data_IF_463007833527
#
_entry.id   IF_463007833527
#
_cell.length_a   1.000
_cell.length_b   1.000
_cell.length_c   1.000
_cell.angle_alpha   90.00
_cell.angle_beta   90.00
_cell.angle_gamma   90.00
#
_symmetry.space_group_name_H-M   'P 1'
#
loop_
_entity.id
_entity.type
_entity.pdbx_description
1 polymer ?
#
# COMPACT_ATOMS: atom_id res chain seq x y z
N UNK A 1 41.80 18.50 -14.36
CA UNK A 1 42.00 17.10 -13.89
C UNK A 1 41.24 17.42 -12.42
N UNK A 2 41.48 17.90 -11.07
CA UNK A 2 41.39 18.25 -10.34
C UNK A 2 39.38 18.21 -10.00
N UNK A 3 38.81 19.20 -10.63
CA UNK A 3 37.74 19.63 -10.91
C UNK A 3 36.50 18.70 -11.44
N UNK A 4 37.55 17.55 -12.37
CA UNK A 4 36.76 16.50 -12.21
C UNK A 4 36.57 15.20 -11.08
N UNK A 5 37.83 15.05 -10.42
CA UNK A 5 37.30 14.20 -9.48
C UNK A 5 36.53 15.06 -8.67
N UNK A 6 36.25 15.89 -8.01
CA UNK A 6 35.23 16.45 -7.26
C UNK A 6 34.07 16.13 -7.76
N UNK A 7 33.73 17.08 -8.69
CA UNK A 7 32.54 16.00 -9.07
C UNK A 7 32.16 14.93 -9.40
N UNK A 8 32.52 13.89 -10.08
CA UNK A 8 32.69 12.49 -9.11
C UNK A 8 32.22 12.06 -8.37
N UNK A 9 33.57 12.79 -6.90
CA UNK A 9 33.19 11.87 -5.42
C UNK A 9 31.67 12.48 -5.26
N UNK A 10 31.31 14.02 -5.90
CA UNK A 10 29.77 14.33 -4.98
C UNK A 10 28.91 13.63 -5.90
N UNK A 11 29.02 13.61 -7.03
CA UNK A 11 28.02 12.54 -7.38
C UNK A 11 27.98 10.91 -7.19
N UNK A 12 28.96 10.21 -6.65
CA UNK A 12 29.15 9.07 -6.25
C UNK A 12 28.28 9.15 -4.39
N UNK A 13 28.66 10.47 -3.97
CA UNK A 13 28.12 10.81 -2.94
C UNK A 13 26.79 10.89 -2.67
N UNK A 14 26.27 11.41 -3.28
CA UNK A 14 24.53 12.04 -3.79
C UNK A 14 23.86 10.61 -4.03
N UNK A 15 24.79 10.01 -4.84
CA UNK A 15 24.18 8.64 -5.33
C UNK A 15 23.87 7.58 -4.20
N UNK A 16 24.86 7.54 -3.33
CA UNK A 16 25.09 6.30 -2.20
C UNK A 16 23.76 7.37 -1.64
N UNK A 17 23.62 8.03 -1.06
CA UNK A 17 23.05 9.03 0.29
C UNK A 17 21.57 8.75 -0.14
N UNK A 18 21.15 8.82 -1.56
CA UNK A 18 19.81 8.69 -2.31
C UNK A 18 19.52 7.32 -2.50
N UNK A 19 20.55 6.38 -2.83
CA UNK A 19 20.23 5.05 -3.28
C UNK A 19 19.76 4.59 -1.72
N UNK A 20 20.12 4.75 -0.58
CA UNK A 20 19.47 3.88 0.78
C UNK A 20 17.83 4.79 1.23
N UNK A 21 17.73 5.69 0.37
CA UNK A 21 15.98 5.80 1.06
C UNK A 21 15.10 5.41 -0.31
N UNK A 22 15.77 4.73 -1.22
CA UNK A 22 14.97 4.57 -2.50
C UNK A 22 14.69 3.10 -2.77
N UNK A 23 13.41 2.81 -2.13
CA UNK A 23 13.02 1.37 -2.13
C UNK A 23 13.07 0.95 -3.86
N UNK A 24 13.84 0.23 -4.43
CA UNK A 24 14.01 -0.15 -5.04
C UNK A 24 12.56 -1.11 -5.93
N UNK A 25 11.98 -1.54 -4.83
CA UNK A 25 10.75 -2.32 -5.29
C UNK A 25 9.38 -2.06 -6.05
N UNK A 26 9.94 -0.84 -6.77
CA UNK A 26 9.15 0.44 -7.41
C UNK A 26 8.70 -0.92 -8.55
N UNK A 27 8.85 -2.02 -9.02
CA UNK A 27 8.55 -2.25 -10.54
C UNK A 27 7.34 -3.49 -9.85
N UNK A 28 6.31 -3.30 -9.70
CA UNK A 28 5.28 -5.07 -9.22
C UNK A 28 4.49 -4.39 -10.09
N UNK A 29 3.93 -5.02 -11.74
CA UNK A 29 3.01 -5.15 -12.35
C UNK A 29 1.99 -5.38 -11.62
N UNK A 30 1.02 -4.96 -11.82
CA UNK A 30 -0.37 -5.28 -11.06
C UNK A 30 -0.49 -6.96 -10.57
N UNK A 31 0.29 -6.49 -9.38
CA UNK A 31 0.51 -7.53 -8.30
C UNK A 31 -1.17 -8.19 -7.80
N UNK A 32 -1.44 -9.35 -8.23
CA UNK A 32 -2.22 -10.01 -7.86
C UNK A 32 -2.11 -10.57 -6.30
N UNK A 33 -2.78 -9.92 -5.14
CA UNK A 33 -2.40 -10.59 -3.98
C UNK A 33 -4.03 -11.14 -3.60
N UNK A 34 -3.41 -12.33 -2.96
CA UNK A 34 -4.39 -13.01 -2.34
C UNK A 34 -5.06 -12.79 -1.04
N UNK A 35 -6.49 -11.95 -0.93
CA UNK A 35 -6.78 -11.70 0.55
C UNK A 35 -7.32 -12.78 1.16
N UNK A 36 -7.47 -12.75 2.41
CA UNK A 36 -7.67 -13.68 3.44
C UNK A 36 -8.75 -12.91 4.55
N UNK A 37 -10.17 -12.56 4.48
CA UNK A 37 -10.95 -12.18 5.18
C UNK A 37 -11.64 -13.05 6.45
N UNK A 38 -11.46 -12.84 7.60
CA UNK A 38 -11.91 -13.13 8.73
C UNK A 38 -12.72 -12.60 9.66
N UNK A 39 -14.21 -12.83 9.86
CA UNK A 39 -15.03 -12.20 10.49
C UNK A 39 -15.64 -12.73 11.42
N UNK A 40 -15.90 -12.58 12.66
CA UNK A 40 -16.19 -13.21 13.84
C UNK A 40 -17.29 -12.12 15.16
N UNK A 41 -18.31 -12.77 15.21
CA UNK A 41 -19.85 -11.86 15.81
C UNK A 41 -20.50 -11.90 15.24
N UNK A 42 -20.33 -12.06 13.85
CA UNK A 42 -21.60 -11.25 13.14
C UNK A 42 -21.70 -12.26 11.68
N UNK A 43 -22.70 -12.61 11.17
CA UNK A 43 -22.86 -13.40 9.90
C UNK A 43 -22.61 -12.75 8.79
N UNK A 44 -21.60 -12.82 7.89
CA UNK A 44 -21.74 -12.70 6.63
C UNK A 44 -22.53 -12.34 5.72
N UNK A 45 -22.81 -11.63 4.96
CA UNK A 45 -23.61 -11.93 3.84
C UNK A 45 -23.48 -13.70 3.19
N UNK A 46 -24.32 -14.07 2.63
CA UNK A 46 -24.27 -15.38 1.48
C UNK A 46 -23.78 -15.23 0.42
N UNK A 47 -23.77 -14.13 -0.32
CA UNK A 47 -23.26 -13.30 -1.60
C UNK A 47 -21.73 -13.35 -1.24
N UNK A 48 -20.86 -13.45 0.17
CA UNK A 48 -19.72 -13.26 0.49
C UNK A 48 -18.88 -13.98 0.25
N UNK A 49 -19.47 -15.41 -0.14
CA UNK A 49 -18.74 -16.42 -0.64
C UNK A 49 -17.87 -17.53 0.91
N UNK A 50 -18.60 -16.96 1.74
CA UNK A 50 -17.65 -16.77 3.78
C UNK A 50 -17.98 -18.84 3.66
N UNK A 51 -17.12 -18.75 4.58
CA UNK A 51 -17.76 -20.28 4.84
C UNK A 51 -16.98 -20.05 6.93
N UNK A 52 -17.88 -20.74 7.57
CA UNK A 52 -17.98 -21.00 8.87
C UNK A 52 -16.71 -21.90 9.31
N UNK A 53 -15.75 -21.34 9.77
CA UNK A 53 -14.25 -22.23 10.68
C UNK A 53 -14.43 -21.94 11.82
N UNK A 54 -14.70 -21.59 12.64
CA UNK A 54 -14.98 -21.94 14.12
C UNK A 54 -15.87 -21.38 14.11
N UNK A 55 -16.69 -21.48 15.62
CA UNK A 55 -18.16 -21.51 15.75
C UNK A 55 -18.27 -19.87 15.92
N UNK A 56 -19.14 -19.21 14.62
CA UNK A 56 -19.30 -17.68 14.55
C UNK A 56 -18.45 -16.75 14.28
N UNK A 57 -17.29 -17.67 13.73
CA UNK A 57 -16.53 -16.97 12.83
C UNK A 57 -16.02 -17.69 11.29
N UNK A 58 -16.53 -16.17 10.57
CA UNK A 58 -16.32 -17.14 9.16
C UNK A 58 -15.26 -16.25 7.98
N UNK A 59 -14.82 -17.13 7.07
CA UNK A 59 -13.44 -17.07 6.48
C UNK A 59 -14.28 -16.94 4.78
N UNK A 60 -13.39 -15.68 3.87
CA UNK A 60 -13.66 -16.14 2.52
C UNK A 60 -11.53 -15.82 2.39
N UNK A 61 -11.44 -16.55 1.06
CA UNK A 61 -10.60 -15.76 0.41
C UNK A 61 -10.87 -15.67 -1.11
N UNK A 62 -10.00 -14.47 -1.80
CA UNK A 62 -10.36 -13.79 -3.04
C UNK A 62 -8.57 -13.32 -3.37
N UNK A 63 -8.69 -12.95 -4.75
CA UNK A 63 -7.71 -12.21 -5.20
C UNK A 63 -7.83 -10.92 -5.93
N UNK A 64 -7.38 -10.05 -5.35
CA UNK A 64 -7.85 -8.67 -5.81
C UNK A 64 -6.55 -8.32 -6.49
N UNK A 65 -6.56 -7.43 -7.87
CA UNK A 65 -5.65 -6.12 -8.64
C UNK A 65 -5.17 -5.02 -7.34
N UNK A 66 -4.01 -5.19 -6.55
CA UNK A 66 -4.51 -3.73 -5.83
C UNK A 66 -2.76 -3.85 -6.01
N UNK A 67 -2.46 -2.12 -6.59
CA UNK A 67 -1.14 -2.04 -6.11
C UNK A 67 -0.40 -2.12 -5.18
N UNK A 68 0.41 -2.08 -4.70
CA UNK A 68 1.20 -1.67 -3.75
C UNK A 68 1.22 -0.43 -2.96
N UNK A 69 0.91 0.59 -3.63
CA UNK A 69 0.77 2.03 -3.21
C UNK A 69 -0.35 2.37 -3.18
N UNK A 70 -1.01 3.83 -3.11
CA UNK A 70 -2.52 4.46 -3.49
C UNK A 70 -3.49 3.63 -3.78
N UNK A 71 -3.32 2.41 -3.36
CA UNK A 71 -4.96 1.22 -3.58
C UNK A 71 -6.16 2.07 -2.39
N UNK A 72 -6.91 1.70 -2.81
CA UNK A 72 -8.26 1.99 -2.08
C UNK A 72 -8.94 0.36 -2.43
N UNK A 73 -9.38 -0.21 -0.64
CA UNK A 73 -10.15 -1.62 -1.31
C UNK A 73 -11.21 -1.49 -0.23
N UNK A 74 -12.61 -1.77 -0.85
CA UNK A 74 -13.49 -2.49 0.49
C UNK A 74 -13.31 -3.72 0.49
N UNK A 75 -13.18 -3.71 1.74
CA UNK A 75 -13.82 -5.59 2.17
C UNK A 75 -15.35 -5.90 1.76
N UNK A 76 -15.01 -7.79 1.34
CA UNK A 76 -16.44 -8.36 0.96
C UNK A 76 -17.51 -7.95 2.38
N UNK A 77 -17.22 -7.60 2.98
CA UNK A 77 -18.14 -7.46 4.45
C UNK A 77 -19.24 -6.23 3.79
N UNK A 78 -20.08 -6.81 3.80
CA UNK A 78 -21.00 -6.07 2.96
C UNK A 78 -21.89 -4.94 3.93
N UNK A 79 -22.42 -3.84 4.03
CA UNK A 79 -23.01 -2.82 4.71
C UNK A 79 -24.37 -3.74 5.68
N UNK A 80 -23.83 -3.51 7.08
CA UNK A 80 -25.22 -4.48 7.71
C UNK A 80 -26.02 -3.02 7.63
N UNK A 81 -27.09 -2.91 7.42
CA UNK A 81 -28.55 -2.10 7.39
C UNK A 81 -28.97 -2.33 9.15
N UNK A 82 -27.94 -2.38 10.01
CA UNK A 82 -28.32 -2.67 11.37
C UNK A 82 -26.44 -2.36 11.94
N UNK A 83 -26.91 -1.85 12.92
CA UNK A 83 -25.63 -1.17 13.90
C UNK A 83 -24.76 -2.23 14.60
N UNK A 84 -23.77 -3.08 13.65
CA UNK A 84 -22.81 -4.16 14.10
C UNK A 84 -21.80 -3.73 14.41
N UNK A 85 -20.97 -4.75 15.38
CA UNK A 85 -20.28 -5.02 15.82
C UNK A 85 -19.48 -6.37 15.58
N UNK A 86 -18.13 -6.04 15.12
CA UNK A 86 -17.60 -7.85 14.85
C UNK A 86 -15.96 -7.15 14.75
N UNK A 87 -15.20 -8.47 15.02
CA UNK A 87 -13.69 -8.60 14.97
C UNK A 87 -13.10 -8.94 13.08
N UNK A 88 -12.47 -8.21 12.72
CA UNK A 88 -12.21 -8.42 11.55
C UNK A 88 -10.46 -8.70 11.33
N UNK A 89 -10.30 -9.64 10.10
CA UNK A 89 -8.78 -10.17 10.29
C UNK A 89 -8.61 -9.66 8.44
N UNK A 90 -7.59 -9.36 8.33
CA UNK A 90 -7.47 -9.08 6.26
C UNK A 90 -6.04 -9.52 6.68
N UNK A 91 -5.83 -10.61 5.84
CA UNK A 91 -4.37 -11.07 5.74
C UNK A 91 -3.64 -11.12 4.54
N UNK A 92 -2.96 -10.93 4.04
CA UNK A 92 -2.50 -10.60 2.53
C UNK A 92 -1.19 -11.59 2.28
N UNK A 93 -1.35 -12.52 1.42
CA UNK A 93 -0.55 -13.63 1.02
C UNK A 93 0.02 -13.78 -0.67
N UNK A 94 1.10 -12.94 -0.71
CA UNK A 94 2.03 -13.06 -1.37
C UNK A 94 3.23 -12.15 -0.97
N UNK A 95 4.00 -12.45 -2.13
CA UNK A 95 5.87 -11.25 -1.92
C UNK A 95 5.48 -9.50 -1.84
N UNK A 96 4.37 -9.32 -2.59
CA UNK A 96 3.78 -7.96 -2.17
C UNK A 96 2.92 -7.66 -1.29
N UNK A 97 3.49 -7.72 0.04
CA UNK A 97 2.12 -7.25 0.85
C UNK A 97 2.43 -5.71 1.13
N UNK A 98 1.32 -4.77 1.38
CA UNK A 98 1.08 -3.52 1.77
C UNK A 98 1.91 -3.39 3.03
N UNK A 99 3.20 -2.68 2.93
CA UNK A 99 3.76 -2.40 4.71
C UNK A 99 2.85 -1.83 5.75
N UNK A 100 3.30 -2.13 6.97
CA UNK A 100 2.17 -2.40 7.87
C UNK A 100 1.77 -0.43 8.13
N UNK A 101 3.02 0.45 8.40
CA UNK A 101 2.80 1.86 8.65
C UNK A 101 2.09 2.56 7.67
N UNK A 102 1.73 1.66 6.10
CA UNK A 102 1.16 2.70 5.32
C UNK A 102 -0.63 2.46 4.75
N UNK A 103 -0.89 1.46 5.75
CA UNK A 103 -2.28 0.76 5.35
C UNK A 103 -2.77 1.49 6.13
N UNK A 104 -4.06 2.28 6.18
CA UNK A 104 -5.39 2.64 7.03
C UNK A 104 -6.33 1.70 6.96
N UNK A 105 -6.98 1.28 7.86
CA UNK A 105 -8.55 1.21 7.79
C UNK A 105 -9.65 2.14 8.26
N UNK A 106 -9.85 2.54 7.21
CA UNK A 106 -11.55 3.78 7.50
C UNK A 106 -12.64 3.73 7.39
N UNK A 107 -13.95 3.66 8.43
CA UNK A 107 -15.10 3.41 8.37
C UNK A 107 -14.98 4.66 6.83
N UNK A 108 -16.16 4.30 6.56
CA UNK A 108 -16.94 5.64 5.47
C UNK A 108 -18.02 5.32 5.11
N UNK A 109 -18.57 6.38 4.66
CA UNK A 109 -20.40 6.19 4.36
C UNK A 109 -20.53 7.70 2.98
N UNK A 110 -21.18 7.09 2.52
CA UNK A 110 -21.38 7.78 1.05
C UNK A 110 -20.30 8.08 0.53
N UNK A 111 -19.22 7.76 0.37
CA UNK A 111 -17.81 7.62 -0.59
C UNK A 111 -17.20 8.42 0.50
N UNK A 112 -17.50 9.23 1.81
CA UNK A 112 -16.83 10.38 2.61
C UNK A 112 -15.87 9.55 3.52
N UNK A 113 -14.83 9.58 4.18
CA UNK A 113 -14.24 8.77 5.13
C UNK A 113 -14.40 9.79 6.25
N UNK A 114 -15.50 9.10 8.17
CA UNK A 114 -16.12 9.17 9.08
C UNK A 114 -14.67 9.34 10.24
N UNK A 115 -13.96 8.25 10.12
CA UNK A 115 -12.92 7.74 11.06
C UNK A 115 -11.92 6.87 10.61
N UNK A 116 -10.66 7.02 11.00
CA UNK A 116 -9.79 6.14 10.69
C UNK A 116 -9.63 4.86 12.16
N UNK A 117 -9.71 3.82 11.92
CA UNK A 117 -9.66 2.76 12.69
C UNK A 117 -7.52 2.34 12.81
N UNK A 118 -7.67 2.52 14.58
CA UNK A 118 -6.58 1.61 14.61
C UNK A 118 -6.28 0.19 14.61
N UNK A 119 -5.41 -0.29 13.85
CA UNK A 119 -4.90 -1.48 13.09
C UNK A 119 -3.90 -1.79 13.94
N UNK A 120 -4.43 -3.18 14.76
CA UNK A 120 -3.36 -3.84 15.07
C UNK A 120 -2.73 -4.85 14.05
N UNK A 121 -1.50 -4.69 13.56
CA UNK A 121 -0.72 -4.75 12.65
C UNK A 121 0.22 -6.33 13.22
N UNK A 122 -0.07 -7.37 12.36
CA UNK A 122 1.31 -8.79 12.86
C UNK A 122 1.62 -9.10 11.47
N UNK A 123 2.66 -8.83 11.28
CA UNK A 123 3.03 -9.78 9.73
C UNK A 123 2.67 -9.07 8.98
N UNK A 124 1.86 -9.80 8.04
CA UNK A 124 0.70 -9.70 7.01
C UNK A 124 -0.53 -9.42 6.81
N UNK A 125 -1.18 -9.30 8.73
CA UNK A 125 -2.33 -9.64 8.99
C UNK A 125 -2.90 -7.72 9.66
N UNK A 126 -3.60 -7.42 9.29
CA UNK A 126 -4.47 -6.47 9.86
C UNK A 126 -5.65 -6.83 10.78
N UNK A 127 -5.72 -6.70 11.43
CA UNK A 127 -7.10 -6.97 12.35
C UNK A 127 -7.32 -5.71 13.40
N UNK A 128 -8.45 -6.26 13.75
CA UNK A 128 -9.16 -5.09 14.58
C UNK A 128 -10.60 -5.01 14.97
N UNK A 129 -11.18 -4.40 16.09
CA UNK A 129 -12.80 -4.74 16.09
C UNK A 129 -13.33 -3.34 15.72
N UNK A 130 -14.31 -3.40 14.97
CA UNK A 130 -14.96 -2.75 14.12
C UNK A 130 -16.74 -2.84 14.88
N UNK A 131 -16.80 -1.27 14.54
CA UNK A 131 -18.13 -1.01 15.08
C UNK A 131 -18.64 0.05 14.24
N UNK A 132 -19.67 -0.67 13.01
CA UNK A 132 -20.38 0.43 12.13
C UNK A 132 -21.75 0.26 12.62
N UNK A 133 -21.94 1.81 12.45
CA UNK A 133 -23.64 2.26 12.23
C UNK A 133 -24.00 1.88 11.18
N UNK A 134 -25.79 2.16 10.76
CA UNK A 134 -26.44 1.92 9.33
C UNK A 134 -25.86 2.28 8.41
N UNK A 135 -25.49 2.02 7.23
CA UNK A 135 -24.87 2.21 5.94
C UNK A 135 -23.46 2.68 6.23
N UNK A 136 -22.75 2.39 7.53
CA UNK A 136 -21.40 2.83 7.31
C UNK A 136 -20.84 1.30 6.67
N UNK A 137 -19.52 1.49 6.05
CA UNK A 137 -18.54 0.24 5.36
C UNK A 137 -17.01 0.89 5.52
N UNK A 138 -16.72 -0.51 5.24
CA UNK A 138 -14.82 -0.10 6.01
C UNK A 138 -14.18 -0.54 4.59
N UNK A 139 -12.82 0.58 4.62
CA UNK A 139 -12.14 0.43 3.27
C UNK A 139 -11.01 0.65 4.01
N UNK A 140 -9.90 0.28 3.05
CA UNK A 140 -8.36 -0.28 3.45
C UNK A 140 -7.77 0.36 2.29
N UNK A 141 -6.85 1.24 2.98
CA UNK A 141 -6.18 2.54 2.06
C UNK A 141 -5.31 2.59 1.89
N UNK A 142 -4.37 3.23 0.91
CA UNK A 142 -2.43 2.71 1.57
C UNK A 142 -2.30 4.34 0.89
N UNK A 143 -1.58 5.16 1.45
CA UNK A 143 -0.54 6.34 0.75
C UNK A 143 -0.05 6.25 -0.02
N UNK A 144 -0.46 7.44 -1.53
CA UNK A 144 0.22 7.42 -2.61
C UNK A 144 1.52 7.27 -2.32
N UNK A 145 2.46 6.68 -3.49
CA UNK A 145 3.55 6.27 -3.57
C UNK A 145 4.45 7.74 -3.74
N UNK A 146 5.77 7.72 -3.10
CA UNK A 146 5.86 9.54 -2.57
C UNK A 146 6.77 9.32 -4.25
N UNK A 147 6.32 11.14 -4.73
CA UNK A 147 6.41 11.46 -6.18
C UNK A 147 8.44 11.13 -6.22
N UNK A 148 8.88 10.33 -7.59
CA UNK A 148 9.98 10.53 -7.59
C UNK A 148 10.23 11.16 -8.74
N UNK A 149 9.60 12.54 -8.75
CA UNK A 149 9.88 13.29 -10.13
C UNK A 149 11.26 14.23 -9.99
N UNK A 150 11.81 14.00 -8.15
CA UNK A 150 12.78 14.55 -8.07
C UNK A 150 14.20 13.66 -8.32
N UNK A 151 14.30 12.50 -8.67
CA UNK A 151 14.76 11.57 -9.02
C UNK A 151 14.73 11.51 -10.61
N UNK A 152 13.62 11.64 -11.18
CA UNK A 152 13.91 12.33 -12.94
C UNK A 152 14.53 12.84 -13.23
N UNK A 153 14.46 14.58 -12.60
CA UNK A 153 15.24 15.59 -13.10
C UNK A 153 16.51 15.47 -12.60
N UNK A 154 17.20 14.52 -11.15
CA UNK A 154 18.43 14.33 -10.93
C UNK A 154 19.19 13.96 -12.10
N UNK A 155 18.68 12.86 -12.77
CA UNK A 155 19.39 12.32 -14.05
C UNK A 155 19.27 13.01 -15.09
N UNK A 156 18.28 13.83 -15.83
CA UNK A 156 17.97 14.86 -16.75
C UNK A 156 19.49 15.48 -16.45
N UNK A 157 19.49 16.28 -15.11
CA UNK A 157 20.68 16.93 -15.34
C UNK A 157 22.07 16.42 -15.31
N UNK A 158 21.97 15.55 -14.93
CA UNK A 158 23.33 14.11 -15.15
C UNK A 158 23.88 14.04 -16.38
N UNK A 159 22.90 13.49 -17.29
CA UNK A 159 22.83 13.74 -19.02
C UNK A 159 23.15 14.63 -19.12
N UNK A 160 22.38 15.91 -19.26
CA UNK A 160 23.20 16.59 -19.77
C UNK A 160 24.30 17.51 -19.64
N UNK A 161 24.86 17.18 -18.04
CA UNK A 161 26.16 17.65 -17.91
C UNK A 161 27.31 16.87 -18.63
N UNK A 162 26.98 15.53 -18.62
CA UNK A 162 27.57 14.94 -19.46
C UNK A 162 27.88 14.71 -20.76
N UNK A 163 26.79 15.01 -21.51
CA UNK A 163 26.68 15.63 -23.14
C UNK A 163 27.50 16.74 -23.11
N UNK A 164 27.03 17.78 -22.44
CA UNK A 164 28.10 18.82 -22.95
C UNK A 164 29.72 18.53 -22.63
N UNK A 165 30.23 17.87 -21.68
CA UNK A 165 31.18 17.25 -21.24
C UNK A 165 32.12 16.76 -22.43
N UNK A 166 31.25 15.68 -23.27
CA UNK A 166 31.91 15.18 -24.37
C UNK A 166 31.72 15.84 -25.51
N UNK A 167 30.64 16.94 -25.51
CA UNK A 167 30.83 17.51 -26.51
C UNK A 167 31.65 18.13 -26.87
N UNK A 168 32.43 19.33 -25.63
CA UNK A 168 33.79 19.96 -25.11
C UNK A 168 34.67 19.04 -25.34
N UNK A 169 34.91 18.06 -25.28
CA UNK A 169 36.24 17.46 -25.41
C UNK A 169 36.48 16.84 -27.42
N UNK A 170 35.25 16.98 -28.21
CA UNK A 170 35.45 17.04 -29.35
C UNK A 170 36.01 18.32 -30.13
N UNK A 171 35.86 19.58 -29.65
CA UNK A 171 36.79 20.59 -29.84
C UNK A 171 37.70 20.59 -29.46
#
# INVERSE_FOLDING_TARGET
MKKIVVFCFFTLIASSVFASEVDINIIYEASRMKVTETICGEMPSETGGYIETEKGCFQTRYELDVPMYGFSFEPKTLPSDEAVKFAYYISFFDSASPKKDLVKTEIVADGEVLREVENLVHERTFQGLLILEEGQTVRLSSEKEPSYMIIYVMAIILVAAGLTFIMRRKK
#
